data_IF_346799910714
#
_entry.id   IF_346799910714
#
_cell.length_a   1.000
_cell.length_b   1.000
_cell.length_c   1.000
_cell.angle_alpha   90.00
_cell.angle_beta   90.00
_cell.angle_gamma   90.00
#
_symmetry.space_group_name_H-M   'P 1'
#
loop_
_entity.id
_entity.type
_entity.pdbx_description
1 polymer ?
#
# COMPACT_ATOMS: atom_id res chain seq x y z
N UNK A 1 -28.52 -8.68 -4.83
CA UNK A 1 -28.07 -7.81 -4.36
C UNK A 1 -26.81 -8.48 -3.58
N UNK A 2 -25.92 -7.95 -3.52
CA UNK A 2 -24.42 -8.10 -3.21
C UNK A 2 -24.22 -6.65 -1.93
N UNK A 3 -24.41 -6.86 -1.03
CA UNK A 3 -23.54 -5.66 0.11
C UNK A 3 -22.36 -6.13 0.32
N UNK A 4 -21.90 -4.93 -0.12
CA UNK A 4 -20.35 -4.70 -0.31
C UNK A 4 -20.11 -3.67 1.71
N UNK A 5 -18.99 -3.98 2.04
CA UNK A 5 -18.44 -3.13 3.20
C UNK A 5 -17.21 -2.22 3.37
N UNK A 6 -17.21 -0.89 3.45
CA UNK A 6 -15.74 -0.18 3.61
C UNK A 6 -15.73 0.07 4.97
N UNK A 7 -14.28 -0.22 5.48
CA UNK A 7 -14.05 0.97 6.42
C UNK A 7 -13.50 1.82 6.32
N UNK A 8 -14.48 2.86 6.90
CA UNK A 8 -14.23 4.35 7.30
C UNK A 8 -13.28 4.57 8.52
N UNK A 9 -12.80 5.59 8.68
CA UNK A 9 -12.35 6.28 10.14
C UNK A 9 -11.78 7.94 9.84
N UNK A 10 -12.33 8.59 11.02
CA UNK A 10 -12.40 10.16 10.81
C UNK A 10 -10.51 10.21 11.73
N UNK A 11 -10.01 11.33 10.52
CA UNK A 11 -8.47 11.36 11.06
C UNK A 11 -8.09 11.56 12.11
N UNK A 12 -7.43 11.65 13.04
CA UNK A 12 -6.90 12.32 14.16
C UNK A 12 -7.25 13.82 14.31
N UNK A 13 -7.02 14.54 13.44
CA UNK A 13 -6.93 16.06 13.47
C UNK A 13 -8.21 16.54 13.39
N UNK A 14 -9.38 15.68 13.05
CA UNK A 14 -10.83 15.71 12.91
C UNK A 14 -11.40 15.12 14.11
N UNK A 15 -10.63 14.51 14.82
CA UNK A 15 -11.06 13.99 16.06
C UNK A 15 -10.48 14.49 17.53
N UNK A 16 -11.12 15.98 17.35
CA UNK A 16 -10.47 17.01 18.34
C UNK A 16 -11.48 16.48 19.81
N UNK A 17 -10.55 16.00 20.85
CA UNK A 17 -11.04 15.16 22.14
C UNK A 17 -11.89 16.33 22.97
N UNK A 18 -11.79 17.72 22.92
CA UNK A 18 -11.72 18.42 23.98
C UNK A 18 -13.56 19.44 23.78
N UNK A 19 -14.15 19.26 22.46
CA UNK A 19 -14.93 19.93 21.53
C UNK A 19 -15.95 19.00 21.21
N UNK A 20 -17.41 19.51 21.88
CA UNK A 20 -18.99 18.94 21.22
C UNK A 20 -18.94 19.14 19.88
N UNK A 21 -18.37 20.07 18.95
CA UNK A 21 -17.78 20.03 17.49
C UNK A 21 -17.44 18.94 16.86
N UNK A 22 -16.92 17.69 17.65
CA UNK A 22 -16.56 16.77 17.17
C UNK A 22 -17.30 15.53 17.22
N UNK A 23 -18.84 15.31 17.83
CA UNK A 23 -19.70 15.05 17.77
C UNK A 23 -20.38 15.73 16.75
N UNK A 24 -20.35 16.73 16.42
CA UNK A 24 -21.03 17.59 15.08
C UNK A 24 -20.54 16.86 14.06
N UNK A 25 -19.50 16.75 13.55
CA UNK A 25 -18.73 16.24 12.48
C UNK A 25 -19.21 14.84 12.18
N UNK A 26 -18.69 14.10 13.30
CA UNK A 26 -19.57 12.51 13.31
C UNK A 26 -21.01 12.22 12.84
N UNK A 27 -21.89 13.30 13.47
CA UNK A 27 -23.30 12.75 12.92
C UNK A 27 -23.80 13.76 11.65
N UNK A 28 -23.23 14.58 11.17
CA UNK A 28 -22.65 15.01 9.78
C UNK A 28 -22.22 13.59 8.98
N UNK A 29 -21.14 12.71 9.23
CA UNK A 29 -20.69 11.82 8.49
C UNK A 29 -21.53 10.63 8.94
N UNK A 30 -22.61 10.51 9.64
CA UNK A 30 -23.63 9.19 9.77
C UNK A 30 -24.79 9.76 8.96
N UNK A 31 -25.29 10.69 8.92
CA UNK A 31 -26.50 11.36 8.20
C UNK A 31 -25.66 11.42 6.65
N UNK A 32 -24.81 12.00 6.00
CA UNK A 32 -24.30 11.62 5.04
C UNK A 32 -24.23 10.20 4.17
N UNK A 33 -24.01 8.94 5.28
CA UNK A 33 -24.09 8.31 4.59
C UNK A 33 -25.09 7.19 5.04
N UNK A 34 -26.01 7.96 5.69
CA UNK A 34 -27.90 7.45 5.15
C UNK A 34 -28.45 7.87 3.99
N UNK A 35 -27.98 9.20 3.44
CA UNK A 35 -28.18 10.05 2.39
C UNK A 35 -28.08 9.33 1.37
N UNK A 36 -27.27 8.49 1.28
CA UNK A 36 -26.59 7.57 0.07
C UNK A 36 -27.01 6.15 0.56
N UNK A 37 -27.68 5.96 1.33
CA UNK A 37 -27.70 4.42 1.42
C UNK A 37 -26.59 3.72 1.97
N UNK A 38 -26.13 4.50 2.85
CA UNK A 38 -24.52 3.29 3.37
C UNK A 38 -25.11 3.44 5.10
N UNK A 39 -25.22 2.08 5.68
CA UNK A 39 -25.55 1.81 6.94
C UNK A 39 -24.45 1.76 7.49
N UNK A 40 -24.28 2.12 8.62
CA UNK A 40 -23.06 2.02 9.99
C UNK A 40 -23.73 0.81 10.40
N UNK A 41 -23.14 -0.29 10.08
CA UNK A 41 -23.40 -1.88 10.80
C UNK A 41 -22.03 -2.07 12.46
N UNK A 42 -21.30 -1.30 12.35
CA UNK A 42 -20.09 -1.51 13.41
C UNK A 42 -19.40 0.40 13.97
N UNK A 43 -19.27 0.53 14.47
CA UNK A 43 -18.44 1.91 15.06
C UNK A 43 -17.48 1.54 16.32
N UNK A 44 -16.52 2.53 16.54
CA UNK A 44 -15.61 2.75 17.76
C UNK A 44 -14.46 3.96 17.56
N UNK A 45 -14.21 3.53 18.43
CA UNK A 45 -12.62 4.24 18.95
C UNK A 45 -11.40 3.68 19.34
N UNK A 46 -10.39 4.53 18.20
CA UNK A 46 -8.60 3.65 19.09
C UNK A 46 -7.78 4.71 19.55
N UNK A 47 -7.61 4.61 20.41
CA UNK A 47 -6.37 5.55 20.81
C UNK A 47 -5.31 5.20 20.36
N UNK A 48 -4.28 6.73 20.24
CA UNK A 48 -3.34 6.78 20.22
C UNK A 48 -2.21 6.03 20.77
N UNK A 49 -2.34 5.66 21.99
CA UNK A 49 -1.62 4.10 22.70
C UNK A 49 -1.62 3.34 22.28
N UNK A 50 -3.05 2.64 21.80
CA UNK A 50 -3.64 1.32 21.24
C UNK A 50 -2.61 1.45 19.59
N UNK A 51 -3.00 2.25 19.37
CA UNK A 51 -2.22 2.31 17.50
C UNK A 51 -0.75 2.22 17.90
N UNK A 52 -0.03 2.64 18.59
CA UNK A 52 1.24 2.55 18.87
C UNK A 52 1.56 1.10 19.45
N UNK A 53 1.03 0.59 20.17
CA UNK A 53 1.40 -0.58 20.69
C UNK A 53 0.91 -1.43 19.65
N UNK A 54 0.11 -1.91 18.74
CA UNK A 54 -0.61 -2.52 18.39
C UNK A 54 0.49 -2.44 16.60
N UNK A 55 0.85 -1.22 16.67
CA UNK A 55 1.28 -0.88 14.92
C UNK A 55 0.57 -0.69 14.03
N UNK A 56 -0.72 -0.82 14.22
CA UNK A 56 -2.08 -0.33 13.44
C UNK A 56 -1.80 0.57 12.35
N UNK A 57 -1.28 1.92 12.15
CA UNK A 57 -1.05 2.66 11.63
C UNK A 57 0.14 2.20 11.06
N UNK A 58 1.07 1.18 11.30
CA UNK A 58 2.33 0.84 10.47
C UNK A 58 1.50 -0.45 9.47
N UNK A 59 0.79 -1.19 10.30
CA UNK A 59 0.30 -2.14 9.41
C UNK A 59 -0.86 -1.78 8.43
N UNK A 60 -1.43 -0.81 8.60
CA UNK A 60 -2.18 0.00 7.49
C UNK A 60 -1.39 0.46 6.09
N UNK A 61 -0.26 1.55 6.42
CA UNK A 61 0.77 1.82 5.28
C UNK A 61 1.79 0.61 5.10
N UNK A 62 1.57 -0.77 5.62
CA UNK A 62 2.44 -1.89 5.52
C UNK A 62 3.73 -1.55 4.40
N UNK A 63 3.38 -1.37 3.02
CA UNK A 63 4.20 -1.44 2.31
C UNK A 63 5.24 -0.23 2.05
N UNK A 64 5.00 1.10 3.22
CA UNK A 64 6.01 2.12 3.24
C UNK A 64 6.30 2.08 4.76
N UNK A 65 5.69 1.76 5.54
CA UNK A 65 6.01 1.49 6.82
C UNK A 65 7.27 0.29 7.40
N UNK A 66 6.90 -0.77 6.20
CA UNK A 66 8.16 -1.84 6.63
C UNK A 66 9.30 -1.14 6.71
N UNK A 67 9.45 -0.36 5.66
CA UNK A 67 10.91 0.16 5.52
C UNK A 67 11.32 1.57 6.06
N UNK A 68 10.54 2.09 6.70
CA UNK A 68 10.27 3.17 7.79
C UNK A 68 10.75 2.49 9.24
N UNK A 69 10.17 1.40 9.92
CA UNK A 69 9.93 1.08 11.22
C UNK A 69 9.95 0.14 11.84
N UNK A 70 9.62 -0.68 10.21
CA UNK A 70 9.72 -2.74 10.99
C UNK A 70 11.16 -3.26 10.27
N UNK A 71 11.24 -2.91 9.22
CA UNK A 71 12.72 -3.85 8.78
C UNK A 71 13.89 -3.00 9.39
N UNK A 72 15.00 -4.01 9.55
CA UNK A 72 16.17 -3.06 9.17
C UNK A 72 16.96 -2.74 8.11
N UNK A 73 17.74 -2.21 8.10
CA UNK A 73 18.63 -1.69 6.42
C UNK A 73 19.11 -3.09 5.76
N UNK A 74 19.98 -4.07 6.71
CA UNK A 74 19.97 -5.34 6.24
C UNK A 74 18.94 -5.84 4.99
N UNK A 75 17.59 -5.65 5.92
CA UNK A 75 16.53 -6.58 5.11
C UNK A 75 15.56 -5.89 3.94
N UNK A 76 16.50 -4.36 3.67
CA UNK A 76 15.64 -4.05 2.76
C UNK A 76 16.40 -4.64 1.38
N UNK A 77 15.49 -4.67 0.63
CA UNK A 77 16.00 -5.14 -1.05
C UNK A 77 16.18 -3.73 -1.69
N UNK A 78 17.29 -3.10 -1.37
CA UNK A 78 18.18 -2.03 -1.93
C UNK A 78 18.72 -2.29 -3.14
N UNK A 79 18.15 -1.52 -4.34
CA UNK A 79 18.96 -1.54 -5.64
C UNK A 79 20.31 -1.38 -5.82
N UNK A 80 21.68 -1.85 -5.46
CA UNK A 80 23.10 -1.85 -5.39
C UNK A 80 23.26 -0.99 -5.87
N UNK A 81 23.12 -0.77 -7.71
CA UNK A 81 23.80 0.41 -8.78
C UNK A 81 23.29 1.31 -8.49
N UNK A 82 21.84 1.48 -8.19
CA UNK A 82 21.23 3.03 -8.12
C UNK A 82 21.57 3.44 -6.81
N UNK A 83 21.97 3.04 -5.45
CA UNK A 83 22.71 3.26 -4.11
C UNK A 83 23.76 3.86 -4.52
N UNK A 84 24.89 3.07 -5.31
CA UNK A 84 26.40 3.57 -5.43
C UNK A 84 26.17 4.71 -6.13
N UNK A 85 25.88 4.51 -7.37
CA UNK A 85 25.53 5.81 -8.09
C UNK A 85 25.06 7.03 -7.43
N UNK A 86 23.96 6.86 -6.87
CA UNK A 86 23.33 8.23 -6.35
C UNK A 86 24.20 8.95 -4.84
N UNK A 87 24.96 7.92 -3.99
CA UNK A 87 25.22 8.36 -2.87
C UNK A 87 27.12 8.00 -3.18
N UNK A 88 27.83 7.34 -4.24
CA UNK A 88 29.25 7.40 -4.01
C UNK A 88 29.81 6.45 -3.12
N UNK A 89 29.20 5.62 -2.62
CA UNK A 89 29.63 4.62 -1.55
C UNK A 89 28.86 2.97 -2.20
N UNK A 90 29.47 2.18 -1.84
CA UNK A 90 28.41 0.50 -2.07
C UNK A 90 27.43 0.40 -0.89
N UNK A 91 26.70 -0.04 -1.01
CA UNK A 91 25.20 -0.65 -0.29
C UNK A 91 25.83 -1.26 0.93
N UNK A 92 27.00 -2.51 0.72
CA UNK A 92 27.48 -3.04 1.31
C UNK A 92 28.50 -2.49 2.45
N UNK A 93 29.20 -1.94 1.72
CA UNK A 93 30.31 -0.25 2.63
C UNK A 93 29.23 0.38 3.74
N UNK A 94 28.21 0.59 3.38
CA UNK A 94 27.14 1.65 4.21
C UNK A 94 26.74 0.94 5.37
N UNK A 95 26.02 -0.61 4.91
CA UNK A 95 25.75 -1.47 5.92
C UNK A 95 26.98 -1.71 7.20
N UNK A 96 28.32 -2.34 6.49
CA UNK A 96 29.70 -2.37 7.14
C UNK A 96 29.79 -1.27 8.44
N UNK A 97 29.67 -0.41 7.41
CA UNK A 97 29.79 1.09 8.76
C UNK A 97 28.72 1.49 9.48
N UNK A 98 27.51 1.00 9.41
CA UNK A 98 26.29 1.00 10.36
C UNK A 98 25.74 2.71 9.94
N UNK A 99 26.02 3.20 8.80
CA UNK A 99 25.50 4.37 8.62
C UNK A 99 23.82 4.60 7.58
N UNK A 100 23.30 3.22 7.87
CA UNK A 100 22.21 2.77 7.54
C UNK A 100 21.02 2.78 8.28
N UNK A 101 19.90 3.49 8.04
CA UNK A 101 19.07 3.56 9.58
C UNK A 101 17.58 3.72 9.10
N UNK A 102 16.25 2.61 9.49
CA UNK A 102 15.28 2.72 9.02
C UNK A 102 14.80 4.59 9.48
N UNK A 103 13.69 4.78 9.30
CA UNK A 103 13.12 6.57 9.78
C UNK A 103 13.16 6.53 11.20
N UNK A 104 12.70 5.44 11.84
CA UNK A 104 12.56 5.46 13.87
C UNK A 104 13.91 5.37 14.19
N UNK A 105 14.67 4.78 13.80
CA UNK A 105 16.19 4.48 14.26
C UNK A 105 17.02 5.80 13.56
N UNK A 106 16.93 6.52 12.95
CA UNK A 106 17.24 7.90 12.15
C UNK A 106 17.27 8.97 13.38
N UNK A 107 15.42 8.66 13.92
CA UNK A 107 14.86 9.31 15.13
C UNK A 107 15.68 9.54 16.42
N UNK A 108 16.29 8.31 16.80
CA UNK A 108 17.07 8.26 17.78
C UNK A 108 18.35 8.76 17.57
N UNK A 109 18.73 8.12 15.84
CA UNK A 109 20.78 8.58 16.16
C UNK A 109 20.73 10.12 15.94
N UNK A 110 19.28 10.62 15.72
CA UNK A 110 20.00 12.00 15.14
C UNK A 110 19.05 12.73 16.51
N UNK A 111 18.82 12.28 17.77
CA UNK A 111 18.36 12.68 18.86
C UNK A 111 17.04 14.26 18.58
N UNK A 112 16.45 13.70 16.88
CA UNK A 112 14.68 14.40 16.43
C UNK A 112 13.40 13.15 16.57
N UNK A 113 12.82 14.56 16.99
CA UNK A 113 11.59 13.54 16.43
C UNK A 113 10.95 13.87 15.21
N UNK A 114 9.84 13.59 14.79
CA UNK A 114 9.16 13.00 13.22
C UNK A 114 9.43 14.25 12.62
N UNK A 115 9.04 15.55 13.25
CA UNK A 115 8.92 16.57 12.52
C UNK A 115 10.59 17.24 12.14
N UNK A 116 11.21 17.07 13.36
CA UNK A 116 12.96 16.94 12.98
C UNK A 116 13.26 16.42 11.97
N UNK A 117 12.72 15.40 11.77
CA UNK A 117 13.67 14.36 10.80
C UNK A 117 13.20 14.82 9.44
N UNK A 118 11.29 15.06 9.20
CA UNK A 118 10.79 15.10 8.17
C UNK A 118 11.75 16.25 7.64
N UNK A 119 12.23 17.74 8.54
CA UNK A 119 12.76 18.47 7.96
C UNK A 119 13.76 18.47 7.69
N UNK A 120 14.82 17.81 8.38
CA UNK A 120 16.19 17.40 8.05
C UNK A 120 16.48 16.64 6.45
N UNK A 121 14.90 15.65 6.18
CA UNK A 121 14.69 15.50 4.75
C UNK A 121 14.88 15.98 3.69
N UNK A 122 13.88 16.86 3.97
CA UNK A 122 13.39 18.43 2.77
C UNK A 122 14.98 18.68 2.61
N UNK A 123 15.85 18.61 3.22
CA UNK A 123 17.19 19.81 3.12
C UNK A 123 18.05 18.34 2.62
N UNK A 124 17.74 16.99 2.58
CA UNK A 124 19.33 16.12 2.16
C UNK A 124 19.97 16.71 1.06
N UNK A 125 21.13 16.25 1.61
CA UNK A 125 21.95 16.39 0.58
C UNK A 125 21.77 15.42 -0.90
N UNK A 126 21.23 14.49 -0.49
CA UNK A 126 20.62 13.67 -1.81
C UNK A 126 20.08 13.06 -1.65
N UNK A 127 18.65 12.83 -2.53
CA UNK A 127 17.76 11.61 -2.56
C UNK A 127 17.65 10.90 -3.61
N UNK A 128 17.22 9.66 -3.34
CA UNK A 128 16.71 8.94 -4.43
C UNK A 128 15.32 7.92 -3.96
N UNK A 129 14.50 7.66 -5.48
CA UNK A 129 13.31 7.03 -5.31
C UNK A 129 13.88 5.45 -6.12
N UNK A 130 13.95 4.71 -5.05
CA UNK A 130 14.17 3.13 -5.21
C UNK A 130 12.82 2.58 -6.19
N UNK A 131 11.85 3.02 -5.75
CA UNK A 131 10.30 1.93 -6.48
C UNK A 131 9.23 3.06 -5.51
N UNK A 132 8.04 2.87 -5.76
CA UNK A 132 6.74 2.99 -4.89
C UNK A 132 6.92 3.00 -3.70
N UNK A 133 6.70 4.27 -2.99
CA UNK A 133 6.87 4.05 -1.19
C UNK A 133 8.31 3.80 -1.19
N UNK A 134 9.61 3.43 -1.59
CA UNK A 134 11.24 3.60 -1.59
C UNK A 134 11.68 4.41 -1.59
N UNK A 135 12.14 5.22 -0.67
CA UNK A 135 12.88 6.17 -0.93
C UNK A 135 14.01 5.93 0.36
N UNK A 136 15.26 6.90 -0.35
CA UNK A 136 16.51 6.86 0.81
C UNK A 136 17.04 8.32 0.65
N UNK A 137 17.28 9.22 1.75
CA UNK A 137 17.68 10.14 1.50
C UNK A 137 19.37 10.29 2.21
N UNK A 138 20.33 11.18 2.03
CA UNK A 138 21.50 11.56 2.71
C UNK A 138 21.45 12.57 3.59
N UNK A 139 21.35 12.40 4.82
CA UNK A 139 21.17 13.46 5.73
C UNK A 139 22.59 13.38 6.69
N UNK A 140 23.06 14.84 7.17
CA UNK A 140 24.46 14.60 7.69
C UNK A 140 24.44 14.60 9.31
N UNK A 141 25.04 13.86 9.98
CA UNK A 141 24.86 14.34 11.73
C UNK A 141 25.82 15.51 12.08
N UNK A 142 25.64 15.91 13.14
CA UNK A 142 26.55 17.16 13.30
C UNK A 142 27.88 17.18 13.52
N UNK A 143 28.51 15.80 13.42
CA UNK A 143 29.55 15.68 13.22
C UNK A 143 30.11 15.78 12.11
N UNK A 144 29.52 16.06 10.89
CA UNK A 144 29.64 15.95 9.54
C UNK A 144 29.96 14.59 8.98
N UNK A 145 29.01 13.33 9.61
CA UNK A 145 29.07 12.28 8.98
C UNK A 145 27.80 12.11 8.27
N UNK A 146 27.78 11.47 7.21
CA UNK A 146 26.63 11.44 6.11
C UNK A 146 26.10 10.09 6.56
N UNK A 147 24.71 9.94 7.15
CA UNK A 147 23.88 8.77 7.11
C UNK A 147 23.07 8.54 5.97
N UNK A 148 21.98 7.31 5.82
CA UNK A 148 21.34 7.00 4.65
C UNK A 148 19.73 6.46 5.52
N UNK A 149 18.78 7.59 5.47
CA UNK A 149 17.78 7.12 6.09
C UNK A 149 16.56 7.25 5.09
N UNK A 150 16.03 5.60 5.19
CA UNK A 150 14.94 5.31 4.56
C UNK A 150 13.91 5.84 5.39
N UNK A 151 12.54 6.21 4.13
CA UNK A 151 11.19 6.75 4.00
C UNK A 151 11.33 7.54 5.39
N UNK A 152 11.88 8.69 5.44
CA UNK A 152 12.10 9.63 6.63
C UNK A 152 10.86 10.27 6.74
N UNK A 153 10.06 10.48 5.19
CA UNK A 153 8.51 11.01 5.30
C UNK A 153 7.77 10.54 6.17
N UNK A 154 7.68 9.63 6.39
CA UNK A 154 6.36 8.57 6.95
C UNK A 154 6.80 8.69 8.60
N UNK A 155 7.36 9.29 9.15
CA UNK A 155 7.37 9.66 10.38
C UNK A 155 6.48 10.44 11.11
N UNK A 156 6.98 11.62 9.97
CA UNK A 156 5.41 12.62 10.17
C UNK A 156 4.14 11.91 10.12
N UNK A 157 3.93 11.78 9.41
CA UNK A 157 2.36 10.81 8.78
C UNK A 157 1.94 9.82 10.63
N UNK A 158 2.99 9.10 10.71
CA UNK A 158 2.92 7.96 11.73
C UNK A 158 2.52 8.83 12.93
N UNK A 159 2.78 9.64 13.23
CA UNK A 159 2.92 10.91 14.38
C UNK A 159 2.05 11.22 14.78
N UNK A 160 1.62 11.69 13.39
CA UNK A 160 -0.34 12.26 13.79
C UNK A 160 -1.16 11.24 14.12
N UNK A 161 -1.19 9.94 14.72
CA UNK A 161 -1.77 8.95 14.93
C UNK A 161 -1.71 8.25 16.21
N UNK A 162 0.04 8.64 16.75
CA UNK A 162 0.33 7.92 17.84
C UNK A 162 0.97 8.71 18.69
N UNK A 163 0.68 10.02 18.16
CA UNK A 163 1.33 11.14 19.54
C UNK A 163 0.12 10.84 20.77
N UNK A 164 0.68 10.83 21.90
CA UNK A 164 -0.07 11.26 23.14
C UNK A 164 -1.55 11.91 23.22
N UNK A 165 -2.85 11.64 23.00
CA UNK A 165 -4.16 12.03 23.44
C UNK A 165 -4.79 12.10 21.94
N UNK A 166 -3.73 11.64 20.94
CA UNK A 166 -4.64 11.24 19.72
C UNK A 166 -5.41 10.57 19.57
N UNK A 167 -6.79 10.07 18.86
CA UNK A 167 -7.27 8.99 18.46
C UNK A 167 -8.01 9.00 16.92
N UNK A 168 -8.24 7.37 16.80
CA UNK A 168 -9.83 7.74 15.40
C UNK A 168 -10.71 7.33 16.05
N UNK A 169 -12.02 7.83 15.56
CA UNK A 169 -13.20 7.31 15.40
C UNK A 169 -13.61 6.42 14.11
N UNK A 170 -13.88 5.02 14.28
CA UNK A 170 -14.01 4.51 12.55
C UNK A 170 -15.22 3.59 12.81
N UNK A 171 -15.61 3.34 11.91
CA UNK A 171 -17.10 3.03 10.92
C UNK A 171 -16.68 1.80 10.36
N UNK A 172 -17.51 0.36 10.09
CA UNK A 172 -17.64 -0.49 9.09
C UNK A 172 -18.89 0.20 8.18
N UNK A 173 -18.95 0.13 7.23
CA UNK A 173 -20.16 0.72 6.64
C UNK A 173 -20.67 0.13 5.28
N UNK A 174 -21.89 -0.47 5.21
CA UNK A 174 -22.53 -1.33 4.30
C UNK A 174 -23.82 -0.84 3.46
N UNK A 175 -23.13 -1.20 1.98
CA UNK A 175 -24.00 -0.48 1.02
C UNK A 175 -24.20 -1.60 0.13
N UNK A 176 -25.50 -1.18 -1.17
CA UNK A 176 -25.42 -2.43 -2.27
C UNK A 176 -24.98 -1.59 -3.03
N UNK A 177 -24.21 -2.85 -3.82
CA UNK A 177 -23.78 -2.96 -5.53
C UNK A 177 -24.41 -2.02 -6.44
N UNK A 178 -26.13 -2.24 -6.27
CA UNK A 178 -26.82 -2.01 -7.61
C UNK A 178 -26.94 -0.46 -7.19
N UNK A 179 -27.26 0.21 -5.97
CA UNK A 179 -27.43 1.37 -5.82
C UNK A 179 -26.39 2.49 -5.73
N UNK A 180 -24.97 1.94 -4.96
CA UNK A 180 -24.39 2.92 -4.66
C UNK A 180 -22.88 2.37 -5.47
N UNK A 181 -22.02 2.25 -6.22
CA UNK A 181 -21.21 1.99 -6.89
C UNK A 181 -19.73 2.07 -6.42
N UNK A 182 -19.00 1.26 -5.84
CA UNK A 182 -17.55 1.49 -5.21
C UNK A 182 -16.89 3.05 -5.90
N UNK A 183 -16.78 3.14 -7.05
CA UNK A 183 -16.21 4.64 -7.68
C UNK A 183 -17.10 5.73 -7.23
N UNK A 184 -18.35 5.70 -6.87
CA UNK A 184 -19.10 6.44 -6.13
C UNK A 184 -19.30 6.68 -5.28
N UNK A 185 -19.21 6.00 -4.20
CA UNK A 185 -18.88 5.78 -2.84
C UNK A 185 -17.10 6.55 -2.67
N UNK A 186 -16.55 6.28 -3.00
CA UNK A 186 -15.54 7.30 -3.07
C UNK A 186 -15.30 8.55 -3.59
N UNK A 187 -16.05 9.06 -4.76
CA UNK A 187 -16.06 10.09 -5.17
C UNK A 187 -17.05 11.15 -4.62
N UNK A 188 -18.34 10.65 -4.35
CA UNK A 188 -19.70 11.20 -3.90
C UNK A 188 -19.78 11.50 -2.59
N UNK A 189 -19.91 10.08 -1.80
CA UNK A 189 -19.93 10.07 -0.64
C UNK A 189 -18.41 10.83 0.22
N UNK A 190 -17.11 9.72 0.19
CA UNK A 190 -16.24 10.11 0.48
C UNK A 190 -15.36 11.92 -0.16
N UNK A 191 -15.76 12.13 -1.04
CA UNK A 191 -15.06 13.02 -2.13
C UNK A 191 -13.19 12.51 -2.26
N UNK A 192 -12.74 13.39 -2.93
CA UNK A 192 -10.92 12.76 -3.62
C UNK A 192 -10.20 13.40 -2.65
N UNK A 193 -8.79 13.14 -2.79
CA UNK A 193 -8.05 13.01 -1.88
C UNK A 193 -7.73 14.51 -1.12
N UNK A 194 -7.51 15.60 -2.47
CA UNK A 194 -7.65 16.99 -2.39
C UNK A 194 -9.30 17.28 -2.05
N UNK A 195 -9.04 17.74 -0.50
CA UNK A 195 -10.89 18.63 -0.46
C UNK A 195 -10.89 19.61 -1.13
N UNK A 196 -9.97 20.46 -1.64
CA UNK A 196 -10.57 21.36 -2.51
C UNK A 196 -11.09 21.52 -3.77
N UNK A 197 -11.03 20.26 -4.06
CA UNK A 197 -11.66 19.22 -5.36
C UNK A 197 -13.13 18.53 -5.19
N UNK A 198 -13.45 18.40 -3.76
CA UNK A 198 -14.46 17.66 -3.60
C UNK A 198 -15.65 18.09 -3.59
N UNK A 199 -16.39 17.62 -4.52
CA UNK A 199 -18.02 18.08 -3.88
C UNK A 199 -18.74 18.36 -2.46
N UNK A 200 -19.11 19.91 -2.51
CA UNK A 200 -19.65 20.19 -1.54
C UNK A 200 -20.48 19.99 -0.50
N UNK A 201 -21.38 18.54 -0.73
CA UNK A 201 -22.15 17.18 -0.31
C UNK A 201 -21.37 15.82 -0.15
N UNK A 202 -19.52 15.80 -0.25
CA UNK A 202 -19.00 14.73 -0.14
C UNK A 202 -18.62 15.09 1.45
N UNK A 203 -18.15 14.00 2.05
CA UNK A 203 -17.45 14.34 3.60
C UNK A 203 -16.17 14.90 3.58
N UNK A 204 -15.43 14.98 2.61
CA UNK A 204 -14.00 16.24 2.55
C UNK A 204 -14.88 17.58 2.14
N UNK A 205 -15.47 17.60 1.25
CA UNK A 205 -15.90 18.64 0.58
C UNK A 205 -16.86 19.60 1.86
N UNK A 206 -17.29 18.82 2.58
CA UNK A 206 -18.22 19.50 4.12
C UNK A 206 -17.50 19.87 4.97
N UNK A 207 -16.48 18.88 5.27
CA UNK A 207 -15.17 19.38 6.09
C UNK A 207 -14.47 20.62 5.93
N UNK A 208 -14.10 20.76 4.76
CA UNK A 208 -13.05 22.00 3.94
C UNK A 208 -13.71 22.97 3.95
N UNK A 209 -15.21 23.03 3.95
CA UNK A 209 -16.25 24.48 3.91
C UNK A 209 -16.27 24.86 5.11
N UNK A 210 -16.92 23.75 5.75
CA UNK A 210 -17.09 24.28 7.48
C UNK A 210 -16.13 23.58 8.58
N UNK A 211 -14.96 23.81 7.64
CA UNK A 211 -13.66 23.49 9.00
C UNK A 211 -13.81 23.95 10.43
N UNK A 212 -13.81 25.61 10.71
CA UNK A 212 -14.26 26.22 11.82
C UNK A 212 -15.01 25.75 12.83
N UNK A 213 -16.47 25.34 11.86
CA UNK A 213 -17.75 25.33 12.61
C UNK A 213 -17.51 23.78 13.45
N UNK A 214 -16.46 22.66 12.36
CA UNK A 214 -16.34 21.22 13.18
C UNK A 214 -15.05 21.74 14.23
N UNK A 215 -14.38 22.66 14.54
CA UNK A 215 -13.18 22.58 15.67
C UNK A 215 -12.05 22.62 15.24
N UNK A 216 -11.56 22.48 14.21
CA UNK A 216 -10.49 21.96 13.33
C UNK A 216 -9.62 23.01 13.38
N UNK A 217 -8.10 22.87 13.90
CA UNK A 217 -7.08 24.38 14.34
C UNK A 217 -6.74 25.03 12.71
N UNK A 218 -6.76 24.24 11.60
CA UNK A 218 -6.09 24.78 10.36
C UNK A 218 -7.18 24.27 9.25
N UNK A 219 -7.45 24.84 7.90
CA UNK A 219 -8.04 24.37 6.85
C UNK A 219 -7.88 22.99 6.31
N UNK A 220 -8.59 21.99 5.92
CA UNK A 220 -7.77 20.24 5.45
C UNK A 220 -7.09 20.90 4.39
N UNK A 221 -5.88 19.61 4.12
CA UNK A 221 -5.15 19.87 2.91
C UNK A 221 -5.38 18.61 2.29
N UNK A 222 -4.55 17.89 1.71
CA UNK A 222 -4.50 16.66 0.93
C UNK A 222 -4.06 15.69 1.78
N UNK A 223 -3.11 16.00 3.30
CA UNK A 223 -2.69 14.84 3.85
C UNK A 223 -3.98 14.81 5.07
N UNK A 224 -4.21 16.05 5.66
CA UNK A 224 -5.14 16.03 6.66
C UNK A 224 -6.55 16.37 6.17
N UNK A 225 -6.95 15.61 4.95
CA UNK A 225 -8.37 15.44 4.63
C UNK A 225 -9.61 15.60 5.58
N UNK A 226 -9.23 15.09 6.67
CA UNK A 226 -10.45 14.72 8.05
C UNK A 226 -11.21 13.10 7.76
N UNK A 227 -10.72 12.56 6.32
CA UNK A 227 -11.61 11.33 6.84
C UNK A 227 -11.42 10.10 5.66
N UNK A 228 -10.93 9.23 6.10
CA UNK A 228 -10.47 8.05 5.34
C UNK A 228 -11.14 6.83 4.60
N UNK A 229 -11.45 6.18 4.34
CA UNK A 229 -11.77 4.77 3.00
C UNK A 229 -11.34 3.92 2.71
N UNK A 230 -11.68 2.99 2.80
CA UNK A 230 -11.05 1.88 1.66
C UNK A 230 -11.34 1.88 0.51
N UNK A 231 -10.15 2.31 -0.41
CA UNK A 231 -10.32 1.99 -2.01
C UNK A 231 -11.12 0.76 -2.54
N UNK A 232 -11.25 -0.19 -1.97
CA UNK A 232 -11.58 -1.62 -2.71
C UNK A 232 -12.56 -2.55 -1.35
N UNK A 233 -13.27 -3.42 -2.07
CA UNK A 233 -13.82 -4.57 -0.73
C UNK A 233 -12.26 -5.58 -0.42
N UNK A 234 -11.92 -5.34 -1.16
CA UNK A 234 -10.80 -6.17 -1.04
C UNK A 234 -9.48 -5.32 0.19
N UNK A 235 -9.33 -4.06 0.03
CA UNK A 235 -8.46 -3.52 0.81
C UNK A 235 -9.50 -3.16 2.55
N UNK A 236 -10.78 -2.95 2.00
CA UNK A 236 -11.54 -2.97 3.61
C UNK A 236 -11.84 -4.29 4.40
N UNK A 237 -11.57 -5.69 3.38
CA UNK A 237 -11.40 -6.75 4.37
C UNK A 237 -10.05 -6.84 4.64
N UNK A 238 -8.56 -6.26 4.69
CA UNK A 238 -7.12 -5.83 4.95
C UNK A 238 -7.57 -5.65 6.51
N UNK A 239 -8.58 -3.88 6.09
CA UNK A 239 -8.41 -2.75 7.23
C UNK A 239 -9.21 -3.25 8.48
N UNK A 240 -10.39 -3.95 8.08
CA UNK A 240 -11.30 -4.69 9.25
C UNK A 240 -10.54 -5.31 9.83
N UNK A 241 -10.08 -6.25 9.53
CA UNK A 241 -9.09 -6.70 10.36
C UNK A 241 -7.99 -6.49 10.76
N UNK A 242 -7.05 -6.09 10.18
CA UNK A 242 -6.22 -4.79 11.44
C UNK A 242 -6.92 -4.20 12.31
N UNK A 243 -7.61 -3.02 12.11
CA UNK A 243 -8.26 -1.98 13.16
C UNK A 243 -9.22 -2.51 13.60
N UNK A 244 -9.51 -3.40 13.44
CA UNK A 244 -10.87 -4.12 15.28
C UNK A 244 -10.60 -5.84 15.33
N UNK A 245 -9.20 -6.46 14.62
CA UNK A 245 -9.32 -7.79 15.25
C UNK A 245 -10.12 -8.91 14.34
N UNK A 246 -11.45 -8.48 13.61
CA UNK A 246 -12.08 -9.41 12.99
C UNK A 246 -11.12 -10.43 11.88
N UNK A 247 -10.68 -11.44 11.76
CA UNK A 247 -10.42 -12.01 11.13
C UNK A 247 -10.72 -12.54 9.28
N UNK A 248 -9.72 -12.21 8.87
CA UNK A 248 -9.79 -12.17 7.32
C UNK A 248 -11.24 -13.69 6.94
N UNK A 249 -11.03 -14.39 7.26
CA UNK A 249 -11.47 -16.04 7.38
C UNK A 249 -13.12 -15.31 7.59
N UNK A 250 -13.26 -14.69 9.04
CA UNK A 250 -14.74 -14.59 9.56
C UNK A 250 -15.79 -13.77 9.16
N UNK A 251 -15.00 -12.50 8.22
CA UNK A 251 -15.84 -11.38 7.41
C UNK A 251 -16.48 -12.49 6.04
N UNK A 252 -17.93 -11.82 5.80
CA UNK A 252 -18.35 -12.68 5.04
C UNK A 252 -17.50 -12.53 2.99
N UNK A 253 -16.72 -11.35 3.04
CA UNK A 253 -16.20 -10.91 1.75
C UNK A 253 -15.26 -12.18 1.57
N UNK A 254 -14.74 -11.90 3.14
CA UNK A 254 -13.51 -13.20 3.10
C UNK A 254 -13.78 -14.69 2.99
N UNK A 255 -14.98 -15.00 3.55
CA UNK A 255 -15.01 -16.30 2.96
C UNK A 255 -15.58 -17.05 1.98
N UNK A 256 -16.46 -15.65 0.93
CA UNK A 256 -16.78 -15.91 -0.48
C UNK A 256 -15.45 -15.67 -1.44
N UNK A 257 -14.40 -15.36 -0.77
CA UNK A 257 -13.19 -15.61 -1.22
C UNK A 257 -12.03 -16.55 -1.05
N UNK A 258 -12.46 -17.38 0.00
CA UNK A 258 -12.13 -18.73 0.26
C UNK A 258 -12.80 -19.72 -0.43
N UNK A 259 -13.95 -19.82 -0.36
CA UNK A 259 -14.74 -20.41 -1.08
C UNK A 259 -14.31 -20.70 -2.54
N UNK A 260 -13.89 -19.92 -3.15
CA UNK A 260 -13.54 -19.45 -4.76
C UNK A 260 -11.78 -19.90 -4.93
N UNK A 261 -11.55 -20.34 -4.04
CA UNK A 261 -9.52 -20.94 -4.10
C UNK A 261 -8.48 -20.48 -3.49
N UNK A 262 -9.18 -18.85 -2.60
CA UNK A 262 -8.08 -17.46 -2.06
C UNK A 262 -7.89 -18.46 -0.85
N UNK A 263 -6.62 -18.93 -1.02
CA UNK A 263 -6.53 -19.51 0.90
C UNK A 263 -6.85 -18.30 2.20
N UNK A 264 -6.57 -18.38 3.16
CA UNK A 264 -6.51 -17.16 4.43
C UNK A 264 -5.41 -16.83 4.26
N UNK A 265 -4.47 -17.48 3.92
CA UNK A 265 -3.27 -16.91 4.41
C UNK A 265 -2.49 -16.16 3.02
N UNK A 266 -2.85 -16.81 2.03
CA UNK A 266 -2.67 -15.61 1.00
C UNK A 266 -3.52 -14.60 1.02
N UNK A 267 -4.59 -14.20 1.32
CA UNK A 267 -5.47 -13.09 1.97
C UNK A 267 -4.83 -12.07 2.96
N UNK A 268 -4.58 -13.27 4.23
CA UNK A 268 -3.41 -12.52 4.94
C UNK A 268 -2.24 -11.82 4.76
N UNK A 269 -1.57 -12.24 3.36
CA UNK A 269 -0.46 -12.25 2.66
C UNK A 269 -0.46 -10.50 2.04
N UNK A 270 -2.22 -10.53 1.30
CA UNK A 270 -2.15 -9.99 0.16
C UNK A 270 -2.41 -8.62 1.12
N UNK A 271 -3.12 -8.77 2.06
CA UNK A 271 -3.72 -7.45 3.18
C UNK A 271 -2.48 -6.27 3.43
N UNK A 272 -1.24 -6.59 3.19
CA UNK A 272 -0.02 -6.38 2.96
C UNK A 272 0.41 -5.68 1.65
N UNK A 273 -0.23 -5.43 1.10
CA UNK A 273 -0.08 -5.16 -0.81
C UNK A 273 1.08 -5.41 -0.85
N UNK A 274 1.26 -6.83 -1.18
CA UNK A 274 2.48 -7.03 -2.13
C UNK A 274 2.52 -6.59 -3.07
N UNK A 275 3.86 -6.56 -4.16
CA UNK A 275 4.01 -6.48 -5.45
C UNK A 275 3.47 -8.08 -6.36
N UNK A 276 2.84 -8.47 -7.08
CA UNK A 276 2.33 -9.71 -7.44
C UNK A 276 2.12 -9.55 -9.13
N UNK A 277 2.40 -10.97 -9.67
CA UNK A 277 2.36 -10.99 -10.95
C UNK A 277 0.57 -10.78 -11.23
N UNK A 278 0.46 -9.58 -12.33
CA UNK A 278 -0.54 -8.55 -12.69
C UNK A 278 -0.77 -9.08 -14.21
N UNK A 279 0.36 -9.85 -14.66
CA UNK A 279 0.18 -11.13 -16.03
C UNK A 279 1.24 -11.86 -16.54
N UNK A 280 0.76 -12.50 -17.35
CA UNK A 280 1.71 -13.92 -18.12
C UNK A 280 2.99 -13.59 -18.12
N UNK A 281 3.40 -12.15 -18.78
CA UNK A 281 4.93 -11.97 -18.95
C UNK A 281 5.49 -11.48 -17.74
N UNK A 282 5.14 -12.01 -16.78
CA UNK A 282 5.41 -11.85 -15.33
C UNK A 282 5.62 -9.70 -14.59
N UNK A 283 4.93 -9.07 -15.16
CA UNK A 283 4.63 -7.77 -15.06
C UNK A 283 4.39 -7.17 -13.58
N UNK A 284 4.97 -6.45 -12.55
CA UNK A 284 4.48 -6.93 -11.15
C UNK A 284 3.47 -5.11 -10.94
N UNK A 285 2.85 -5.23 -10.11
CA UNK A 285 2.01 -4.51 -9.43
C UNK A 285 1.46 -4.84 -8.19
N UNK A 286 1.28 -3.14 -7.56
CA UNK A 286 0.72 -3.14 -6.11
C UNK A 286 -0.87 -4.28 -6.36
N UNK A 287 -0.92 -4.90 -5.17
CA UNK A 287 -2.06 -5.77 -5.25
C UNK A 287 -3.49 -4.45 -4.91
N UNK A 288 -3.39 -4.03 -4.36
CA UNK A 288 -4.18 -2.88 -3.84
C UNK A 288 -4.45 -1.54 -5.09
N UNK A 289 -3.88 -1.24 -5.97
CA UNK A 289 -3.81 -0.45 -7.14
C UNK A 289 -4.59 -1.44 -8.30
N UNK A 290 -4.68 -2.68 -8.43
CA UNK A 290 -5.23 -3.42 -9.52
C UNK A 290 -6.49 -4.01 -9.01
N UNK A 291 -7.37 -3.28 -7.89
CA UNK A 291 -8.86 -3.81 -7.18
C UNK A 291 -9.72 -2.85 -7.04
N UNK A 292 -8.46 -1.28 -7.18
CA UNK A 292 -8.85 -0.15 -6.93
C UNK A 292 -10.28 0.40 -7.36
N UNK A 293 -11.35 0.87 -6.55
CA UNK A 293 -12.55 1.30 -7.25
C UNK A 293 -13.70 0.12 -7.86
N UNK A 294 -12.93 -0.80 -7.56
CA UNK A 294 -13.53 -1.84 -7.84
C UNK A 294 -15.50 -2.72 -7.08
N UNK A 295 -16.05 -2.75 -7.78
CA UNK A 295 -17.13 -3.40 -7.20
C UNK A 295 -16.68 -4.87 -6.55
N UNK A 296 -17.61 -5.42 -5.34
CA UNK A 296 -17.21 -7.06 -4.38
C UNK A 296 -16.84 -8.04 -5.99
N UNK A 297 -17.98 -8.50 -6.89
CA UNK A 297 -17.82 -9.27 -8.12
C UNK A 297 -16.93 -9.14 -8.99
N UNK A 298 -16.31 -7.87 -9.32
CA UNK A 298 -14.94 -7.38 -10.45
C UNK A 298 -13.59 -7.89 -9.69
N UNK A 299 -13.80 -6.94 -8.56
CA UNK A 299 -13.03 -7.41 -7.16
C UNK A 299 -12.39 -8.04 -7.09
N UNK A 300 -13.16 -9.95 -6.59
CA UNK A 300 -13.05 -11.22 -6.51
C UNK A 300 -12.64 -11.67 -7.73
N UNK A 301 -13.03 -11.03 -9.11
CA UNK A 301 -13.12 -12.13 -10.23
C UNK A 301 -11.17 -11.62 -10.46
N UNK A 302 -11.01 -10.67 -10.09
CA UNK A 302 -9.87 -9.76 -9.97
C UNK A 302 -8.69 -10.95 -9.17
N UNK A 303 -9.22 -10.60 -8.19
CA UNK A 303 -7.90 -11.03 -7.12
C UNK A 303 -8.17 -12.99 -7.45
N UNK A 304 -9.09 -13.66 -8.24
CA UNK A 304 -9.23 -14.76 -8.47
C UNK A 304 -7.78 -14.90 -10.01
N UNK A 305 -8.12 -14.30 -10.86
CA UNK A 305 -7.18 -14.11 -11.75
C UNK A 305 -5.52 -14.16 -11.44
N UNK A 306 -5.58 -12.88 -10.45
CA UNK A 306 -4.07 -12.89 -10.26
C UNK A 306 -3.79 -13.69 -9.03
N UNK A 307 -4.52 -14.71 -8.29
CA UNK A 307 -4.08 -15.77 -7.76
C UNK A 307 -3.64 -16.85 -8.24
N UNK A 308 -4.20 -17.03 -9.46
CA UNK A 308 -4.28 -18.10 -10.96
C UNK A 308 -2.14 -17.65 -11.10
N UNK A 309 -2.04 -16.63 -11.38
CA UNK A 309 -0.97 -15.94 -12.11
C UNK A 309 0.30 -16.13 -11.11
N UNK A 310 0.06 -16.42 -9.88
CA UNK A 310 0.60 -16.17 -8.36
C UNK A 310 0.84 -17.87 -7.83
N UNK A 311 0.37 -18.39 -8.30
CA UNK A 311 0.69 -19.79 -8.37
C UNK A 311 1.19 -20.58 -8.22
N UNK A 312 2.58 -21.11 -6.66
CA UNK A 312 3.66 -21.85 -7.55
C UNK A 312 3.28 -23.08 -8.98
N UNK A 313 4.56 -22.49 -9.90
CA UNK A 313 4.43 -23.62 -10.81
C UNK A 313 4.81 -24.94 -10.70
N UNK A 314 3.86 -25.81 -11.19
CA UNK A 314 4.19 -27.67 -10.53
C UNK A 314 5.00 -27.73 -11.03
N UNK A 315 6.08 -28.46 -10.39
CA UNK A 315 7.44 -28.92 -10.79
C UNK A 315 6.79 -29.56 -12.06
N UNK A 316 7.75 -29.32 -13.22
CA UNK A 316 7.83 -30.19 -14.41
C UNK A 316 8.00 -31.96 -14.09
N UNK A 317 6.99 -32.47 -14.44
CA UNK A 317 6.28 -33.50 -14.63
C UNK A 317 7.74 -34.45 -15.21
N UNK A 318 8.82 -35.33 -15.12
CA UNK A 318 9.19 -36.62 -15.31
C UNK A 318 8.64 -36.60 -16.64
N UNK A 319 9.46 -36.36 -17.88
CA UNK A 319 8.99 -36.81 -19.04
C UNK A 319 9.35 -38.07 -19.12
N UNK A 320 8.15 -38.95 -19.35
CA UNK A 320 8.38 -40.75 -19.28
C UNK A 320 8.45 -40.52 -20.89
N UNK A 321 10.12 -40.85 -21.30
CA UNK A 321 10.24 -41.33 -22.18
C UNK A 321 10.27 -42.82 -22.81
N UNK A 322 8.90 -42.76 -23.12
CA UNK A 322 8.59 -44.46 -23.91
C UNK A 322 9.92 -44.67 -24.82
N UNK A 323 10.69 -45.69 -23.87
CA UNK A 323 11.57 -46.03 -24.77
C UNK A 323 11.19 -47.27 -25.39
N UNK A 324 11.02 -47.14 -26.98
CA UNK A 324 10.70 -48.31 -28.12
C UNK A 324 11.72 -49.37 -27.46
N UNK A 325 11.53 -50.46 -27.15
CA UNK A 325 12.25 -51.94 -27.42
C UNK A 325 12.61 -52.09 -28.66
N UNK A 326 13.64 -51.98 -29.11
CA UNK A 326 14.16 -52.79 -29.90
C UNK A 326 15.12 -54.12 -29.53
N UNK A 327 14.37 -55.12 -29.35
CA UNK A 327 14.81 -56.41 -29.63
C UNK A 327 16.49 -56.56 -30.52
N UNK A 328 17.74 -56.50 -29.91
CA UNK A 328 18.45 -56.98 -30.04
C UNK A 328 19.47 -58.26 -29.59
N UNK A 329 19.82 -59.40 -30.09
CA UNK A 329 20.66 -60.37 -29.16
C UNK A 329 21.75 -60.12 -28.56
N UNK A 330 21.67 -61.26 -27.69
CA UNK A 330 22.94 -61.82 -27.07
C UNK A 330 24.31 -61.56 -27.98
N UNK A 331 25.70 -61.38 -27.46
CA UNK A 331 26.97 -62.19 -27.21
C UNK A 331 27.37 -62.15 -26.12
N UNK A 332 28.00 -62.90 -25.37
CA UNK A 332 28.96 -62.70 -24.39
C UNK A 332 30.29 -62.78 -23.99
N UNK A 333 30.49 -61.76 -23.43
CA UNK A 333 31.97 -62.26 -23.02
C UNK A 333 32.13 -61.61 -21.37
N UNK A 334 32.84 -61.85 -20.55
CA UNK A 334 33.01 -61.44 -18.99
C UNK A 334 34.55 -60.96 -18.74
N UNK A 335 35.41 -61.34 -17.66
CA UNK A 335 35.48 -59.24 -17.49
C UNK A 335 37.27 -59.27 -17.64
N UNK A 336 37.68 -57.82 -16.97
CA UNK A 336 38.21 -57.92 -15.43
C UNK A 336 38.19 -56.90 -15.09
N UNK A 337 37.67 -56.42 -13.92
CA UNK A 337 37.99 -55.35 -12.90
C UNK A 337 39.42 -54.87 -12.25
N UNK A 338 39.97 -54.24 -11.87
CA UNK A 338 39.40 -52.82 -11.30
C UNK A 338 41.07 -52.51 -10.82
N UNK A 339 40.63 -51.10 -10.67
CA UNK A 339 41.56 -49.95 -9.93
C UNK A 339 41.18 -49.33 -9.21
N UNK A 340 40.90 -48.59 -8.05
CA UNK A 340 40.77 -47.66 -7.25
C UNK A 340 41.62 -46.19 -7.53
N UNK A 341 41.44 -45.24 -7.58
CA UNK A 341 41.86 -43.74 -6.94
C UNK A 341 41.21 -42.79 -6.52
N UNK A 342 41.36 -42.58 -5.37
CA UNK A 342 40.28 -41.38 -4.15
C UNK A 342 40.95 -40.24 -4.65
N UNK A 343 40.14 -39.25 -4.29
CA UNK A 343 40.64 -37.42 -4.09
C UNK A 343 39.38 -36.82 -5.12
N UNK A 344 38.64 -35.73 -4.19
CA UNK A 344 38.27 -35.70 -3.27
C UNK A 344 37.36 -33.88 -3.10
N UNK A 345 36.35 -34.33 -2.18
CA UNK A 345 35.69 -33.45 -1.60
C UNK A 345 35.49 -31.70 -2.77
N UNK A 346 34.63 -31.08 -3.18
CA UNK A 346 33.99 -29.71 -2.37
C UNK A 346 32.70 -29.78 -2.04
N UNK A 347 31.79 -29.63 -1.18
CA UNK A 347 30.15 -29.19 -1.32
C UNK A 347 29.88 -27.74 -2.05
N UNK A 348 28.67 -27.91 -2.74
CA UNK A 348 28.52 -25.85 -2.57
C UNK A 348 26.90 -25.79 -3.29
N UNK A 349 26.64 -25.91 -1.80
CA UNK A 349 24.89 -25.63 -2.07
C UNK A 349 24.56 -24.43 -2.54
N UNK A 350 24.18 -23.62 -3.55
CA UNK A 350 23.88 -22.64 -4.14
C UNK A 350 22.50 -23.12 -3.79
N UNK A 351 21.64 -22.06 -3.08
CA UNK A 351 20.42 -21.78 -2.88
C UNK A 351 19.75 -20.57 -3.37
N UNK A 352 19.64 -20.80 -4.65
CA UNK A 352 18.90 -19.94 -5.44
C UNK A 352 17.52 -18.82 -4.33
N UNK A 353 17.86 -17.83 -3.97
CA UNK A 353 17.22 -17.07 -3.27
C UNK A 353 16.05 -15.66 -4.41
N UNK A 354 15.42 -16.05 -4.82
CA UNK A 354 14.75 -15.54 -5.37
C UNK A 354 13.95 -14.06 -4.87
N UNK A 355 14.96 -13.06 -5.40
CA UNK A 355 14.36 -11.69 -5.02
C UNK A 355 12.95 -11.26 -5.68
N UNK A 356 12.44 -11.08 -4.65
CA UNK A 356 10.87 -10.47 -4.74
C UNK A 356 11.26 -8.65 -5.36
N UNK A 357 11.22 -8.51 -6.32
CA UNK A 357 11.44 -7.01 -6.43
C UNK A 357 9.67 -6.35 -6.33
N UNK A 358 10.05 -5.20 -4.88
CA UNK A 358 8.88 -4.70 -4.69
C UNK A 358 8.60 -3.25 -5.18
N UNK A 359 8.04 -3.00 -6.16
CA UNK A 359 7.19 -1.51 -6.69
C UNK A 359 5.57 -1.39 -6.21
N UNK A 360 5.67 -0.32 -5.24
CA UNK A 360 4.68 0.50 -4.85
C UNK A 360 4.71 1.24 -5.81
N UNK A 361 3.53 2.08 -6.30
CA UNK A 361 3.01 3.30 -6.60
C UNK A 361 2.80 3.73 -5.75
N UNK A 362 3.03 5.32 -5.71
CA UNK A 362 2.75 6.05 -4.34
C UNK A 362 1.90 6.96 -5.07
N UNK A 363 0.52 6.38 -5.41
CA UNK A 363 -0.42 7.04 -5.47
C UNK A 363 -1.09 7.60 -4.49
N UNK A 364 -0.89 7.26 -3.29
CA UNK A 364 -1.09 7.65 -2.07
C UNK A 364 -1.19 9.69 -1.51
N UNK A 365 -0.55 10.01 -2.85
CA UNK A 365 -0.33 11.32 -2.56
C UNK A 365 -0.84 11.82 -4.17
N UNK A 366 -1.32 11.04 -4.88
CA UNK A 366 -2.16 12.00 -6.06
C UNK A 366 -2.86 11.15 -6.75
N UNK A 367 -4.40 10.77 -5.68
CA UNK A 367 -5.66 10.21 -6.86
C UNK A 367 -6.05 11.68 -7.31
N UNK A 368 -5.62 11.93 -8.38
CA UNK A 368 -6.07 12.60 -9.06
C UNK A 368 -6.50 12.03 -10.79
N UNK A 369 -7.33 11.48 -10.86
CA UNK A 369 -7.89 11.45 -12.26
C UNK A 369 -7.02 11.54 -13.44
N UNK A 370 -6.86 10.58 -14.00
CA UNK A 370 -6.26 10.33 -15.42
C UNK A 370 -7.00 10.21 -16.31
N UNK A 371 -8.19 10.12 -16.17
CA UNK A 371 -9.53 10.23 -17.14
C UNK A 371 -9.82 11.25 -17.86
N UNK A 372 -9.60 12.26 -16.88
CA UNK A 372 -10.62 13.42 -17.45
C UNK A 372 -10.19 14.41 -18.82
N UNK A 373 -8.75 14.30 -19.13
CA UNK A 373 -7.52 14.81 -19.78
C UNK A 373 -7.55 14.45 -21.37
N UNK A 374 -9.07 13.45 -22.35
CA UNK A 374 -9.35 12.95 -23.05
C UNK A 374 -10.31 14.05 -23.78
N UNK A 375 -11.32 15.07 -23.49
CA UNK A 375 -12.56 15.60 -23.80
C UNK A 375 -12.36 16.57 -23.97
N UNK A 376 -11.45 17.67 -23.73
CA UNK A 376 -11.29 19.07 -23.55
C UNK A 376 -10.63 19.65 -25.19
N UNK A 377 -10.13 18.44 -25.71
CA UNK A 377 -9.10 19.11 -27.50
C UNK A 377 -10.12 18.92 -28.73
N UNK A 378 -11.58 19.02 -28.12
CA UNK A 378 -12.10 19.03 -29.36
C UNK A 378 -13.68 20.17 -29.20
N UNK A 379 -12.92 20.76 -28.44
CA UNK A 379 -14.39 22.30 -28.62
C UNK A 379 -13.34 23.90 -28.63
N UNK A 380 -11.95 23.83 -28.87
CA UNK A 380 -11.51 25.19 -29.10
C UNK A 380 -11.33 25.19 -30.68
N UNK A 381 -11.74 24.81 -31.67
CA UNK A 381 -11.35 25.15 -32.98
C UNK A 381 -12.79 25.83 -33.93
N UNK A 382 -13.94 25.78 -33.15
CA UNK A 382 -15.35 26.28 -33.67
C UNK A 382 -15.71 27.83 -33.16
N UNK A 383 -15.04 28.53 -32.66
CA UNK A 383 -15.17 29.94 -32.67
C UNK A 383 -14.15 31.10 -33.29
N UNK A 384 -13.67 31.22 -34.19
CA UNK A 384 -12.86 32.33 -34.49
C UNK A 384 -12.75 32.09 -36.35
N UNK A 385 -14.29 32.52 -36.14
CA UNK A 385 -14.52 33.08 -37.65
C UNK A 385 -15.96 34.14 -37.90
N UNK A 386 -15.92 35.04 -36.95
CA UNK A 386 -17.04 36.02 -37.13
C UNK A 386 -16.47 37.16 -36.46
N UNK A 387 -15.82 38.19 -37.09
CA UNK A 387 -15.56 40.19 -36.75
C UNK A 387 -14.95 40.43 -38.00
N UNK A 388 -15.17 40.18 -39.12
CA UNK A 388 -14.55 41.44 -39.62
C UNK A 388 -15.53 41.64 -40.64
N UNK A 389 -16.76 42.62 -40.58
CA UNK A 389 -17.41 43.26 -41.87
C UNK A 389 -18.53 44.48 -40.97
N UNK A 390 -17.80 45.49 -41.09
CA UNK A 390 -18.10 46.80 -41.16
C UNK A 390 -18.50 48.01 -40.69
N UNK A 391 -18.12 49.47 -41.33
CA UNK A 391 -17.36 50.44 -40.78
C UNK A 391 -16.89 50.47 -39.60
#
# INVERSE_FOLDING_TARGET
MTKQRAFVFIKPHACVPKNDNNLLYKQKLVETFKEHGCEVIKEGKISSSVIERKKLIDAHYYAIASKATLLKPSELNVPEDVFQKTFGISWKEALEKNVCFNALDACKELNVGALGLEKRSRFAKRTVKFGGGFYCAEMLKEDGTSIYVFNAFFMSMRSQFVEKGKQIKWFVVEFDDETLKWEDFRAKVLGPTDPKKAPETSLRGILFKNWKKYGLMRKPTTGENGVHASASPFEALAEIANWTGEPVNEQAYGKLLIQHGITKETLEMWGKDPQVNIRNDGLKGSLFDQVEDMDSKECMKNLMQINKLNEPTPPPQPVVTKSSSSKKKQNSDAPPTPKKTTTGTDNGDAKALIGVLVVVGLTLLAGGNKKAAKKEDKNAKATNNKKNGKK
#
